data_IF_349022213284
#
_entry.id   IF_349022213284
#
_cell.length_a   1.000
_cell.length_b   1.000
_cell.length_c   1.000
_cell.angle_alpha   90.00
_cell.angle_beta   90.00
_cell.angle_gamma   90.00
#
_symmetry.space_group_name_H-M   'P 1'
#
loop_
_entity.id
_entity.type
_entity.pdbx_description
1 polymer ?
#
# COMPACT_ATOMS: atom_id res chain seq x y z
N UNK A 1 43.95 35.69 -37.34
CA UNK A 1 42.82 34.35 -37.76
C UNK A 1 42.45 33.85 -36.13
N UNK A 2 41.69 33.65 -35.52
CA UNK A 2 41.01 33.42 -33.52
C UNK A 2 40.30 32.49 -34.55
N UNK A 3 40.18 31.20 -33.89
CA UNK A 3 39.99 29.63 -34.10
C UNK A 3 38.39 29.80 -33.49
N UNK A 4 36.97 29.61 -33.68
CA UNK A 4 36.01 29.65 -33.57
C UNK A 4 35.44 28.34 -33.70
N UNK A 5 36.24 27.40 -33.22
CA UNK A 5 35.69 25.97 -33.47
C UNK A 5 36.01 25.41 -31.65
N UNK A 6 36.23 26.18 -30.34
CA UNK A 6 36.18 26.41 -29.25
C UNK A 6 34.23 26.28 -28.95
N UNK A 7 33.82 27.53 -29.11
CA UNK A 7 32.55 27.42 -28.32
C UNK A 7 31.16 26.36 -28.81
N UNK A 8 31.51 25.58 -29.87
CA UNK A 8 30.63 24.57 -30.35
C UNK A 8 30.15 23.68 -30.00
N UNK A 9 32.17 23.33 -29.36
CA UNK A 9 31.74 21.94 -28.59
C UNK A 9 31.92 22.18 -27.37
N UNK A 10 31.87 23.24 -26.67
CA UNK A 10 31.92 23.86 -25.39
C UNK A 10 29.97 23.37 -25.07
N UNK A 11 29.76 24.28 -25.88
CA UNK A 11 28.30 24.13 -25.89
C UNK A 11 27.47 22.84 -26.08
N UNK A 12 27.91 21.92 -26.61
CA UNK A 12 27.54 20.68 -26.97
C UNK A 12 27.84 19.27 -26.16
N UNK A 13 28.89 19.90 -24.94
CA UNK A 13 29.40 19.15 -23.89
C UNK A 13 28.48 19.26 -23.12
N UNK A 14 28.14 20.71 -23.13
CA UNK A 14 27.63 21.17 -21.74
C UNK A 14 26.15 21.01 -21.70
N UNK A 15 25.10 20.73 -23.09
CA UNK A 15 24.14 20.76 -23.24
C UNK A 15 23.84 19.15 -22.83
N UNK A 16 25.12 18.40 -23.06
CA UNK A 16 24.70 16.51 -23.03
C UNK A 16 24.92 15.94 -22.10
N UNK A 17 25.82 16.88 -21.47
CA UNK A 17 25.86 16.60 -19.95
C UNK A 17 24.73 17.48 -19.39
N UNK A 18 24.21 18.41 -19.26
CA UNK A 18 22.81 18.65 -18.71
C UNK A 18 22.07 17.65 -18.55
N UNK A 19 22.02 17.47 -19.96
CA UNK A 19 20.58 16.25 -20.52
C UNK A 19 20.56 15.01 -19.44
N UNK A 20 22.07 14.74 -19.81
CA UNK A 20 22.68 13.33 -18.95
C UNK A 20 21.78 13.45 -17.68
N UNK A 21 22.51 14.72 -16.58
CA UNK A 21 22.24 14.82 -15.58
C UNK A 21 21.05 14.78 -15.33
N UNK A 22 20.26 15.61 -15.78
CA UNK A 22 18.96 15.38 -15.74
C UNK A 22 17.79 14.45 -16.13
N UNK A 23 18.73 13.41 -17.00
CA UNK A 23 17.78 11.96 -17.09
C UNK A 23 18.07 11.32 -15.99
N UNK A 24 19.62 11.19 -15.22
CA UNK A 24 19.48 10.99 -14.00
C UNK A 24 18.97 10.91 -13.12
N UNK A 25 18.59 11.91 -13.05
CA UNK A 25 17.83 12.76 -11.65
C UNK A 25 16.28 12.06 -11.43
N UNK A 26 15.45 12.13 -13.17
CA UNK A 26 14.34 11.49 -13.13
C UNK A 26 14.24 10.51 -13.08
N UNK A 27 15.26 9.11 -13.52
CA UNK A 27 15.83 7.82 -13.09
C UNK A 27 15.20 7.74 -11.59
N UNK A 28 16.84 8.25 -11.35
CA UNK A 28 16.51 8.26 -9.84
C UNK A 28 15.54 8.02 -8.78
N UNK A 29 14.51 9.36 -9.54
CA UNK A 29 12.90 9.70 -8.67
C UNK A 29 11.99 8.59 -9.39
N UNK A 30 12.22 8.11 -10.40
CA UNK A 30 11.08 7.28 -11.07
C UNK A 30 11.36 5.57 -10.09
N UNK A 31 12.57 5.51 -9.90
CA UNK A 31 13.14 4.08 -9.13
C UNK A 31 12.69 4.32 -7.96
N UNK A 32 12.99 4.98 -7.70
CA UNK A 32 12.65 5.73 -5.94
C UNK A 32 11.07 5.35 -5.47
N UNK A 33 10.27 5.94 -6.68
CA UNK A 33 8.62 5.80 -6.65
C UNK A 33 8.48 4.33 -6.87
N UNK A 34 9.01 3.69 -7.19
CA UNK A 34 9.02 2.66 -8.29
C UNK A 34 9.06 1.65 -6.75
N UNK A 35 10.50 1.60 -5.92
CA UNK A 35 10.58 1.13 -5.22
C UNK A 35 9.66 1.53 -3.10
N UNK A 36 8.66 2.65 -3.46
CA UNK A 36 8.11 2.51 -2.65
C UNK A 36 6.46 2.24 -2.68
N UNK A 37 6.42 2.01 -4.13
CA UNK A 37 5.23 1.14 -4.89
C UNK A 37 5.35 -0.26 -4.66
N UNK A 38 6.03 -0.81 -4.65
CA UNK A 38 6.70 -2.14 -4.89
C UNK A 38 6.72 -2.64 -2.87
N UNK A 39 7.04 -1.72 -2.03
CA UNK A 39 7.24 -1.77 -0.64
C UNK A 39 5.46 -1.73 0.08
N UNK A 40 5.15 -1.09 -0.88
CA UNK A 40 3.43 -1.16 0.01
C UNK A 40 2.93 -2.42 0.24
N UNK A 41 2.70 -3.15 -1.02
CA UNK A 41 1.72 -4.52 -1.19
C UNK A 41 1.98 -5.82 -0.23
N UNK A 42 3.27 -5.81 -0.55
CA UNK A 42 3.80 -7.45 -0.41
C UNK A 42 3.42 -7.85 1.06
N UNK A 43 3.91 -6.74 1.84
CA UNK A 43 3.63 -6.83 3.61
C UNK A 43 2.41 -7.41 4.27
N UNK A 44 1.22 -6.61 4.08
CA UNK A 44 -0.28 -7.07 4.25
C UNK A 44 -0.25 -8.51 3.52
N UNK A 45 0.12 -8.77 2.21
CA UNK A 45 -0.32 -9.53 1.02
C UNK A 45 0.06 -11.17 2.09
N UNK A 46 1.72 -11.06 2.41
CA UNK A 46 2.20 -12.35 2.22
C UNK A 46 1.78 -12.89 3.66
N UNK A 47 1.63 -12.10 4.82
CA UNK A 47 0.82 -12.19 6.02
C UNK A 47 -0.24 -13.07 6.06
N UNK A 48 -1.31 -12.30 5.00
CA UNK A 48 -2.39 -13.02 5.21
C UNK A 48 -2.53 -14.27 4.12
N UNK A 49 -1.87 -14.17 3.39
CA UNK A 49 -1.37 -15.66 2.70
C UNK A 49 -0.94 -16.24 3.37
N UNK A 50 0.16 -16.72 4.51
CA UNK A 50 0.79 -17.34 5.34
C UNK A 50 -0.37 -17.60 6.26
N UNK A 51 -1.00 -16.89 6.61
CA UNK A 51 -2.12 -16.94 7.83
C UNK A 51 -3.42 -18.23 7.66
N UNK A 52 -3.64 -17.83 5.54
CA UNK A 52 -4.91 -19.12 4.70
C UNK A 52 -4.18 -20.36 4.92
N UNK A 53 -2.56 -20.49 5.07
CA UNK A 53 -2.65 -22.04 4.97
C UNK A 53 -2.24 -22.66 6.06
N UNK A 54 -3.14 -22.06 7.33
CA UNK A 54 -3.54 -23.27 8.47
C UNK A 54 -5.03 -22.64 8.82
N UNK A 55 -5.25 -24.27 9.12
CA UNK A 55 -6.70 -24.05 9.57
C UNK A 55 -7.38 -23.79 11.18
N UNK A 56 -8.01 -22.86 11.00
CA UNK A 56 -8.37 -22.42 12.34
C UNK A 56 -9.51 -23.15 13.35
N UNK A 57 -9.98 -24.34 12.62
CA UNK A 57 -10.43 -25.08 13.08
C UNK A 57 -10.36 -26.54 13.75
N UNK A 58 -8.71 -26.72 13.35
CA UNK A 58 -7.93 -27.50 13.77
C UNK A 58 -7.02 -26.94 15.18
N UNK A 59 -7.19 -27.69 16.16
CA UNK A 59 -6.37 -26.84 17.26
C UNK A 59 -5.04 -27.34 17.06
N UNK A 60 -4.22 -28.01 16.48
CA UNK A 60 -2.88 -28.53 16.40
C UNK A 60 -2.35 -27.53 15.05
N UNK A 61 -3.47 -27.37 14.10
CA UNK A 61 -2.72 -26.47 12.92
C UNK A 61 -3.00 -24.85 13.65
N UNK A 62 -3.94 -24.41 14.42
CA UNK A 62 -3.58 -23.23 15.39
C UNK A 62 -2.53 -22.89 15.95
N UNK A 63 -2.43 -23.88 16.79
CA UNK A 63 -1.00 -24.04 17.53
C UNK A 63 0.41 -23.39 16.62
N UNK A 64 0.37 -24.47 15.85
CA UNK A 64 1.71 -24.01 14.64
C UNK A 64 1.37 -22.95 13.58
N UNK A 65 0.25 -22.49 13.54
CA UNK A 65 0.28 -20.85 13.12
C UNK A 65 0.65 -20.03 13.66
N UNK A 66 0.40 -19.68 15.29
CA UNK A 66 1.29 -19.19 16.30
C UNK A 66 2.81 -19.06 16.25
N UNK A 67 3.11 -20.44 16.38
CA UNK A 67 4.46 -20.63 16.13
C UNK A 67 5.37 -19.86 15.13
N UNK A 68 4.49 -20.37 13.80
CA UNK A 68 4.82 -19.32 13.00
C UNK A 68 4.84 -18.28 12.45
N UNK A 69 4.34 -17.34 13.39
CA UNK A 69 4.00 -16.23 13.52
C UNK A 69 5.07 -15.72 14.65
N UNK A 70 5.51 -16.27 15.23
CA UNK A 70 6.35 -16.14 16.73
C UNK A 70 7.84 -15.74 15.59
N UNK A 71 8.50 -17.10 14.81
CA UNK A 71 9.26 -17.17 13.83
C UNK A 71 9.41 -16.22 13.44
N UNK A 72 8.17 -15.79 12.45
CA UNK A 72 8.33 -14.48 11.12
C UNK A 72 8.78 -13.60 12.14
N UNK A 73 7.88 -12.87 12.85
CA UNK A 73 8.53 -11.47 14.13
C UNK A 73 9.95 -12.05 14.61
N UNK A 74 10.30 -12.94 14.70
CA UNK A 74 11.96 -13.38 15.13
C UNK A 74 12.60 -13.10 14.38
N UNK A 75 12.57 -13.42 12.74
CA UNK A 75 13.35 -13.43 11.56
C UNK A 75 13.21 -12.02 11.10
N UNK A 76 12.30 -11.02 11.27
CA UNK A 76 12.01 -10.02 10.71
C UNK A 76 12.83 -9.01 11.89
N UNK A 77 13.13 -9.31 13.09
CA UNK A 77 13.73 -8.08 13.69
C UNK A 77 15.13 -8.93 13.71
N UNK A 78 15.33 -10.14 13.58
CA UNK A 78 17.06 -10.80 13.04
C UNK A 78 17.12 -9.77 11.83
N UNK A 79 16.27 -9.89 10.94
CA UNK A 79 16.79 -9.67 9.51
C UNK A 79 16.97 -8.01 9.77
N UNK A 80 16.54 -7.00 10.73
CA UNK A 80 16.54 -5.51 10.45
C UNK A 80 17.77 -5.20 11.34
N UNK A 81 18.04 -6.12 12.45
CA UNK A 81 19.56 -6.25 13.36
C UNK A 81 20.86 -6.05 12.18
N UNK A 82 20.65 -7.49 11.11
CA UNK A 82 21.34 -7.39 10.20
C UNK A 82 21.56 -6.03 9.05
N UNK A 83 20.85 -6.06 8.95
CA UNK A 83 20.45 -5.17 8.03
C UNK A 83 21.00 -3.80 8.70
N UNK A 84 20.72 -3.16 9.04
CA UNK A 84 21.21 -2.13 9.91
C UNK A 84 22.89 -2.41 10.33
N UNK A 85 23.64 -3.73 10.81
CA UNK A 85 25.18 -3.26 10.53
C UNK A 85 25.65 -3.73 9.59
N UNK A 86 25.31 -4.72 8.95
CA UNK A 86 26.09 -4.85 7.71
C UNK A 86 25.26 -4.35 7.10
N UNK A 87 24.44 -4.36 6.23
CA UNK A 87 23.58 -3.28 4.80
C UNK A 87 24.38 -2.21 4.57
N UNK A 88 24.24 -1.25 5.89
CA UNK A 88 24.55 0.09 6.27
C UNK A 88 25.64 0.32 5.56
N UNK A 89 26.87 -0.88 6.22
CA UNK A 89 28.46 -0.68 6.61
C UNK A 89 28.84 -0.76 4.69
N UNK A 90 28.19 -1.80 4.26
CA UNK A 90 28.64 -1.97 2.74
C UNK A 90 27.61 -0.32 1.66
N UNK A 91 26.72 -0.09 2.46
CA UNK A 91 26.27 0.88 1.17
C UNK A 91 26.81 2.45 1.87
N UNK A 92 27.61 2.91 2.88
CA UNK A 92 28.42 3.73 3.91
C UNK A 92 30.35 3.68 3.16
N UNK A 93 30.49 2.27 3.06
CA UNK A 93 31.81 2.19 3.34
C UNK A 93 32.55 1.09 1.92
N UNK A 94 31.87 0.30 1.23
CA UNK A 94 31.94 -0.47 -0.36
C UNK A 94 31.22 0.65 -1.53
N UNK A 95 30.00 0.70 -1.65
CA UNK A 95 29.18 0.86 -3.32
C UNK A 95 27.94 0.67 -2.98
N UNK A 96 27.13 2.47 -3.09
CA UNK A 96 25.71 2.23 -2.76
C UNK A 96 25.08 1.29 -4.29
N UNK A 97 25.84 0.46 -5.42
CA UNK A 97 25.48 -0.27 -5.92
C UNK A 97 25.24 -1.23 -5.37
N UNK A 98 26.60 -2.31 -4.35
CA UNK A 98 26.08 -3.34 -3.81
C UNK A 98 25.17 -3.45 -2.81
N UNK A 99 25.38 -2.44 -2.12
CA UNK A 99 23.92 -1.58 -0.82
C UNK A 99 22.50 -2.14 -1.73
N UNK A 100 22.24 -1.90 -3.24
CA UNK A 100 21.14 -2.02 -3.33
C UNK A 100 20.93 -3.31 -4.16
N UNK A 101 21.92 -3.36 -4.66
CA UNK A 101 22.20 -4.92 -5.36
C UNK A 101 21.77 -6.56 -4.14
N UNK A 102 22.58 -5.97 -3.10
CA UNK A 102 22.07 -7.65 -2.07
C UNK A 102 20.28 -7.63 -2.43
N UNK A 103 20.23 -6.94 -1.89
CA UNK A 103 18.11 -7.07 -1.59
C UNK A 103 17.93 -7.19 -2.79
N UNK A 104 18.17 -6.59 -3.89
CA UNK A 104 17.70 -7.17 -5.17
C UNK A 104 17.80 -8.40 -5.08
N UNK A 105 18.77 -9.06 -5.57
CA UNK A 105 19.01 -10.64 -5.68
C UNK A 105 18.51 -11.11 -4.68
N UNK A 106 18.54 -11.10 -3.53
CA UNK A 106 17.25 -12.21 -1.90
C UNK A 106 16.21 -11.80 -2.24
N UNK A 107 15.52 -10.54 -3.22
CA UNK A 107 14.49 -10.53 -3.59
C UNK A 107 13.75 -11.90 -4.29
N UNK A 108 14.81 -11.62 -5.89
CA UNK A 108 14.99 -12.61 -6.38
C UNK A 108 14.52 -14.06 -6.41
N UNK A 109 15.37 -14.21 -5.40
CA UNK A 109 15.77 -15.39 -4.88
C UNK A 109 14.18 -15.73 -4.04
N UNK A 110 14.01 -15.15 -3.21
CA UNK A 110 12.54 -15.30 -2.35
C UNK A 110 11.48 -15.52 -3.49
N UNK A 111 11.34 -14.65 -4.37
CA UNK A 111 10.44 -15.00 -5.22
C UNK A 111 10.47 -16.44 -5.99
N UNK A 112 11.60 -16.49 -6.49
CA UNK A 112 11.91 -17.79 -6.89
C UNK A 112 11.36 -19.44 -5.71
N UNK A 113 11.56 -19.44 -4.63
CA UNK A 113 11.48 -20.10 -3.41
C UNK A 113 9.81 -19.85 -2.96
N UNK A 114 9.03 -18.66 -3.73
CA UNK A 114 7.72 -18.44 -3.15
C UNK A 114 7.34 -19.26 -5.11
N UNK A 115 7.29 -19.18 -6.15
CA UNK A 115 6.57 -19.48 -6.71
C UNK A 115 7.00 -21.03 -7.39
N UNK A 116 8.25 -21.63 -6.63
CA UNK A 116 8.39 -23.00 -6.39
C UNK A 116 7.46 -24.13 -5.67
N UNK A 117 6.88 -22.41 -4.57
CA UNK A 117 5.99 -23.53 -3.69
C UNK A 117 4.93 -23.18 -3.99
N UNK A 118 4.34 -22.59 -4.91
CA UNK A 118 2.60 -22.51 -5.69
C UNK A 118 1.86 -23.80 -5.39
N UNK A 119 2.41 -25.22 -6.10
CA UNK A 119 2.04 -26.24 -6.23
C UNK A 119 1.40 -27.16 -4.78
N UNK A 120 2.02 -26.28 -3.94
CA UNK A 120 1.77 -26.92 -2.20
C UNK A 120 0.97 -26.02 -1.42
N UNK A 121 0.73 -24.64 -1.82
CA UNK A 121 -0.39 -24.00 -1.19
C UNK A 121 -1.92 -24.40 -1.66
N UNK A 122 -1.87 -23.83 -0.04
CA UNK A 122 -3.89 -24.39 -0.16
C UNK A 122 -4.21 -22.73 -0.13
N UNK A 123 -5.24 -22.60 -1.20
CA UNK A 123 -6.13 -21.47 -2.09
C UNK A 123 -7.07 -21.31 -0.86
N UNK A 124 -7.40 -20.72 -0.25
CA UNK A 124 -8.52 -20.84 0.10
C UNK A 124 -9.81 -19.59 -0.41
N UNK A 125 -10.64 -19.81 -1.37
CA UNK A 125 -11.42 -18.39 -2.09
C UNK A 125 -12.42 -18.40 -0.93
N UNK A 126 -11.98 -17.55 0.11
CA UNK A 126 -13.36 -17.16 0.92
C UNK A 126 -13.91 -15.98 0.40
N UNK A 127 -15.10 -15.91 0.25
CA UNK A 127 -16.06 -14.99 -0.66
C UNK A 127 -16.36 -13.63 0.60
N UNK A 128 -14.98 -13.03 0.38
CA UNK A 128 -14.62 -11.64 1.47
C UNK A 128 -15.32 -10.35 0.95
N UNK A 129 -16.56 -10.60 0.88
CA UNK A 129 -17.15 -8.69 0.55
C UNK A 129 -16.38 -7.87 1.08
N UNK A 130 -15.59 -7.01 0.31
CA UNK A 130 -14.36 -6.25 0.54
C UNK A 130 -14.48 -5.03 1.25
N UNK A 131 -14.46 -4.94 2.95
CA UNK A 131 -14.59 -3.94 3.79
C UNK A 131 -15.03 -2.22 3.28
N UNK A 132 -13.80 -2.43 2.34
CA UNK A 132 -13.45 -0.81 1.48
C UNK A 132 -15.12 -0.64 0.71
N UNK A 133 -15.41 -1.91 0.00
CA UNK A 133 -16.66 -1.35 -0.63
C UNK A 133 -17.97 -1.11 0.18
N UNK A 134 -18.11 -1.46 1.56
CA UNK A 134 -19.32 -1.12 2.37
C UNK A 134 -19.12 0.19 3.31
N UNK A 135 -17.27 0.51 3.12
CA UNK A 135 -17.43 2.19 3.87
C UNK A 135 -17.61 3.45 2.56
N UNK A 136 -17.02 2.64 1.17
CA UNK A 136 -17.22 3.40 -0.22
C UNK A 136 -18.86 3.76 -0.06
N UNK A 137 -19.30 2.30 -0.17
CA UNK A 137 -21.00 2.57 0.46
C UNK A 137 -21.66 3.42 1.24
N UNK A 138 -21.25 3.49 1.97
CA UNK A 138 -21.70 4.66 3.56
C UNK A 138 -21.07 5.96 2.86
N UNK A 139 -20.71 6.35 2.44
CA UNK A 139 -20.25 7.59 1.76
C UNK A 139 -20.95 8.10 0.65
N UNK A 140 -21.45 7.21 -0.55
CA UNK A 140 -21.79 7.57 -1.45
C UNK A 140 -23.30 7.39 -1.08
N UNK A 141 -23.88 6.48 0.24
CA UNK A 141 -25.40 6.99 0.43
C UNK A 141 -25.24 8.08 1.36
N UNK A 142 -24.34 8.63 2.32
CA UNK A 142 -24.26 9.84 2.74
C UNK A 142 -24.31 11.05 1.96
N UNK A 143 -23.79 11.12 0.94
CA UNK A 143 -23.55 12.38 -0.21
C UNK A 143 -24.98 11.95 -0.53
N UNK A 144 -25.30 10.71 -0.92
CA UNK A 144 -26.82 10.59 -1.67
C UNK A 144 -28.18 11.23 -0.84
N UNK A 145 -28.30 10.71 0.21
CA UNK A 145 -28.99 11.69 1.28
C UNK A 145 -28.63 13.15 1.48
N UNK A 146 -27.78 13.70 1.70
CA UNK A 146 -27.12 14.94 2.11
C UNK A 146 -27.98 15.77 0.42
N UNK A 147 -27.58 15.03 -0.41
CA UNK A 147 -28.46 15.71 -2.08
C UNK A 147 -29.52 15.68 -1.73
N UNK A 148 -30.47 15.02 -1.42
CA UNK A 148 -31.67 14.50 -1.11
C UNK A 148 -32.25 15.23 -0.34
N UNK A 149 -31.78 15.92 0.43
CA UNK A 149 -32.48 16.61 1.34
C UNK A 149 -32.96 18.37 1.38
N UNK A 150 -32.81 18.92 0.09
CA UNK A 150 -33.41 19.82 -0.09
C UNK A 150 -35.22 20.06 -0.20
N UNK A 151 -35.69 18.95 -0.24
CA UNK A 151 -37.22 19.07 -0.56
C UNK A 151 -38.29 18.39 0.70
N UNK A 152 -37.89 17.75 1.55
CA UNK A 152 -38.48 16.27 2.51
C UNK A 152 -38.82 17.52 3.47
N UNK A 153 -38.22 18.49 3.98
CA UNK A 153 -38.19 18.97 5.61
C UNK A 153 -39.24 20.38 4.94
N UNK A 154 -39.41 20.65 3.64
CA UNK A 154 -40.43 21.63 3.32
C UNK A 154 -41.74 21.01 3.22
N UNK A 155 -42.06 19.43 3.38
CA UNK A 155 -43.14 19.37 3.68
C UNK A 155 -43.84 18.72 4.57
N UNK A 156 -42.78 18.72 6.01
CA UNK A 156 -43.10 17.79 7.02
C UNK A 156 -43.43 19.14 8.01
N UNK A 157 -42.88 19.90 7.80
CA UNK A 157 -43.38 21.41 8.76
C UNK A 157 -44.12 22.07 7.96
N UNK A 158 -45.22 21.84 7.12
CA UNK A 158 -46.39 22.43 7.06
C UNK A 158 -47.43 21.31 7.23
N UNK A 159 -47.51 20.34 6.96
CA UNK A 159 -48.26 19.15 7.77
C UNK A 159 -48.18 18.81 9.48
N UNK A 160 -47.03 19.74 9.87
CA UNK A 160 -47.05 19.71 11.40
C UNK A 160 -47.97 20.88 12.09
N UNK A 161 -48.35 21.64 10.98
CA UNK A 161 -48.86 23.19 11.32
C UNK A 161 -50.20 23.72 11.27
N UNK A 162 -51.24 22.15 10.74
CA UNK A 162 -52.62 22.41 10.03
C UNK A 162 -53.38 21.09 10.64
N UNK A 163 -52.90 20.38 12.12
CA UNK A 163 -53.73 20.01 12.37
C UNK A 163 -54.21 21.05 14.00
N UNK A 164 -55.63 21.66 14.05
CA UNK A 164 -55.96 22.56 14.77
C UNK A 164 -56.24 21.81 15.96
N UNK A 165 -56.15 22.74 17.28
CA UNK A 165 -56.27 22.29 18.87
C UNK A 165 -57.48 22.68 18.55
N UNK A 166 -58.59 21.95 18.93
CA UNK A 166 -59.86 21.21 19.31
C UNK A 166 -59.81 20.58 20.27
N UNK A 167 -60.75 20.69 21.53
CA UNK A 167 -61.54 19.66 22.08
C UNK A 167 -60.64 19.22 23.53
N UNK A 168 -60.50 20.13 24.22
CA UNK A 168 -60.11 19.27 26.03
C UNK A 168 -61.07 20.28 26.93
N UNK A 169 -62.71 20.55 26.39
CA UNK A 169 -63.45 20.51 27.32
C UNK A 169 -64.86 19.54 27.05
N UNK A 170 -64.64 17.97 27.20
CA UNK A 170 -65.98 17.32 27.72
C UNK A 170 -65.43 15.95 28.37
N UNK A 171 -64.82 16.15 29.56
CA UNK A 171 -65.45 14.39 29.83
C UNK A 171 -65.63 15.21 31.90
N UNK A 172 -66.46 14.92 31.76
CA UNK A 172 -67.23 14.57 33.43
C UNK A 172 -66.29 14.11 34.77
#
# INVERSE_FOLDING_TARGET
MLPSISTSNYVGKNKVTLASSELQVNLFFISLYLVAVGQGGPKPCVQAFGADQFDGEDPVECQAKSSFFNWWYFGLCASNSVAILILTYVQENLSWGLGFGIPCVAMVIALGVFLLGARTYRYSVKEVKSPFVRIGQVFVTAIKNQRAKPSEIAIEEEACRTLPQHNSEQFK
#
